data_IF_604419146721
#
_entry.id   IF_604419146721
#
_cell.length_a   1.000
_cell.length_b   1.000
_cell.length_c   1.000
_cell.angle_alpha   90.00
_cell.angle_beta   90.00
_cell.angle_gamma   90.00
#
_symmetry.space_group_name_H-M   'P 1'
#
loop_
_entity.id
_entity.type
_entity.pdbx_description
1 polymer ?
#
# COMPACT_ATOMS: atom_id res chain seq x y z
N UNK A 1 17.45 16.07 -14.92
CA UNK A 1 15.88 15.92 -15.37
C UNK A 1 15.62 14.16 -15.22
N UNK A 2 14.66 13.66 -14.64
CA UNK A 2 14.48 12.36 -14.53
C UNK A 2 13.88 11.69 -16.30
N UNK A 3 14.49 10.72 -16.54
CA UNK A 3 14.06 10.20 -17.25
C UNK A 3 13.00 8.87 -17.12
N UNK A 4 11.77 9.66 -18.39
CA UNK A 4 10.70 8.51 -18.49
C UNK A 4 11.01 7.01 -18.90
N UNK A 5 10.84 6.21 -18.35
CA UNK A 5 10.74 4.81 -18.85
C UNK A 5 9.54 3.99 -18.92
N UNK A 6 9.11 4.39 -20.80
CA UNK A 6 7.81 4.05 -21.46
C UNK A 6 7.61 2.81 -21.73
N UNK A 7 8.61 1.33 -20.77
CA UNK A 7 8.17 0.40 -21.10
C UNK A 7 7.75 0.01 -19.64
N UNK A 8 5.93 -0.62 -19.24
CA UNK A 8 5.92 -0.73 -17.87
C UNK A 8 6.36 -1.48 -17.36
N UNK A 9 6.77 -1.67 -16.06
CA UNK A 9 7.25 -2.74 -15.40
C UNK A 9 6.20 -3.72 -14.11
N UNK A 10 6.52 -5.06 -14.16
CA UNK A 10 5.45 -6.07 -13.62
C UNK A 10 6.38 -6.40 -11.86
N UNK A 11 5.86 -5.29 -10.83
CA UNK A 11 6.61 -5.59 -9.32
C UNK A 11 5.19 -6.74 -8.97
N UNK A 12 5.95 -8.06 -9.24
CA UNK A 12 5.33 -8.97 -8.50
C UNK A 12 5.83 -9.28 -7.38
N UNK A 13 4.57 -9.15 -5.76
CA UNK A 13 4.92 -9.89 -4.64
C UNK A 13 5.02 -11.83 -4.89
N UNK A 14 5.47 -12.25 -4.04
CA UNK A 14 5.38 -13.42 -4.05
C UNK A 14 4.79 -13.68 -2.26
N UNK A 15 4.44 -14.87 -2.02
CA UNK A 15 4.51 -16.34 -0.83
C UNK A 15 5.24 -15.88 0.03
N UNK A 16 4.80 -15.64 1.16
CA UNK A 16 5.67 -15.84 2.52
C UNK A 16 5.37 -16.79 3.81
N UNK A 17 6.11 -16.82 4.84
CA UNK A 17 5.76 -17.68 5.61
C UNK A 17 3.93 -17.41 6.40
N UNK A 18 3.48 -16.31 6.43
CA UNK A 18 2.46 -15.77 6.94
C UNK A 18 1.39 -15.17 5.72
N UNK A 19 1.78 -15.51 4.27
CA UNK A 19 1.01 -15.06 3.91
C UNK A 19 1.11 -15.68 2.36
N UNK A 20 0.12 -16.06 1.67
CA UNK A 20 -0.13 -16.55 0.27
C UNK A 20 -1.54 -16.64 -0.68
N UNK A 21 -0.97 -16.21 -1.99
CA UNK A 21 -2.07 -16.43 -3.03
C UNK A 21 -2.36 -18.45 -3.53
N UNK A 22 -3.05 -18.47 -2.74
CA UNK A 22 -3.24 -20.11 -2.71
C UNK A 22 -3.67 -20.39 -4.38
N UNK A 23 -4.88 -19.85 -4.46
CA UNK A 23 -5.36 -20.32 -6.14
C UNK A 23 -6.28 -19.05 -6.26
N UNK A 24 -6.61 -19.02 -7.77
CA UNK A 24 -7.62 -17.68 -8.46
C UNK A 24 -8.46 -18.08 -9.44
N UNK A 25 -9.78 -17.50 -9.70
CA UNK A 25 -10.28 -17.92 -10.69
C UNK A 25 -11.64 -17.33 -10.53
N UNK A 26 -12.90 -17.57 -11.58
CA UNK A 26 -14.13 -17.22 -11.57
C UNK A 26 -14.68 -15.84 -10.97
N UNK A 27 -13.27 -15.14 -10.88
CA UNK A 27 -14.06 -13.73 -10.40
C UNK A 27 -13.94 -13.61 -8.86
N UNK A 28 -12.70 -14.60 -8.22
CA UNK A 28 -12.17 -14.77 -6.81
C UNK A 28 -11.22 -15.33 -6.91
N UNK A 29 -10.76 -15.24 -5.50
CA UNK A 29 -9.29 -15.39 -5.38
C UNK A 29 -9.52 -16.22 -3.71
N UNK A 30 -8.29 -17.11 -3.70
CA UNK A 30 -8.06 -18.02 -2.31
C UNK A 30 -6.72 -17.70 -1.72
N UNK A 31 -7.27 -16.97 -0.73
CA UNK A 31 -5.32 -16.48 0.11
C UNK A 31 -5.04 -17.56 1.53
N UNK A 32 -3.86 -17.24 2.03
CA UNK A 32 -3.91 -17.86 3.16
C UNK A 32 -3.25 -16.41 4.08
N UNK A 33 -3.77 -16.45 5.14
CA UNK A 33 -3.35 -14.85 6.16
C UNK A 33 -3.05 -15.81 7.48
N UNK A 34 -1.33 -16.16 7.98
CA UNK A 34 -0.75 -17.35 8.56
C UNK A 34 -1.60 -18.42 8.90
N UNK A 35 -2.23 -18.91 10.44
CA UNK A 35 -3.16 -20.72 10.33
C UNK A 35 -4.79 -20.17 9.29
N UNK A 36 -4.90 -19.39 8.78
CA UNK A 36 -6.17 -19.29 8.49
C UNK A 36 -6.37 -18.83 6.79
N UNK A 37 -7.39 -18.91 6.09
CA UNK A 37 -7.94 -19.39 4.68
C UNK A 37 -9.33 -18.43 4.46
N UNK A 38 -9.35 -17.51 3.16
CA UNK A 38 -9.99 -16.81 3.39
C UNK A 38 -10.36 -16.78 1.39
N UNK A 39 -11.98 -17.00 1.19
CA UNK A 39 -11.92 -16.34 -0.19
C UNK A 39 -12.39 -14.93 -0.04
N UNK A 40 -11.94 -14.30 -1.46
CA UNK A 40 -12.30 -13.15 -1.58
C UNK A 40 -12.60 -12.68 -3.29
N UNK A 41 -13.59 -11.93 -3.25
CA UNK A 41 -14.05 -11.53 -4.62
C UNK A 41 -12.80 -10.43 -5.45
N UNK A 42 -12.48 -10.98 -6.54
CA UNK A 42 -11.45 -10.82 -7.38
C UNK A 42 -11.58 -10.19 -8.80
N UNK A 43 -12.64 -9.50 -9.80
CA UNK A 43 -13.12 -9.51 -10.51
C UNK A 43 -12.17 -9.73 -11.97
N UNK A 44 -10.58 -9.35 -11.62
CA UNK A 44 -9.63 -9.70 -12.73
C UNK A 44 -9.47 -10.93 -13.08
N UNK A 45 -9.79 -11.93 -11.63
CA UNK A 45 -9.11 -13.40 -11.87
C UNK A 45 -10.00 -13.65 -13.19
N UNK A 46 -10.19 -13.45 -14.22
CA UNK A 46 -11.06 -13.89 -15.08
C UNK A 46 -10.84 -15.11 -15.62
N UNK A 47 -10.07 -16.25 -15.71
CA UNK A 47 -9.40 -17.47 -15.52
C UNK A 47 -10.03 -18.57 -14.65
N UNK A 48 -10.10 -19.66 -14.70
CA UNK A 48 -10.44 -21.03 -14.22
C UNK A 48 -9.98 -21.10 -12.90
N UNK A 49 -9.93 -21.05 -11.64
CA UNK A 49 -9.52 -21.73 -10.84
C UNK A 49 -8.74 -23.77 -10.91
N UNK A 50 -7.64 -23.37 -10.79
CA UNK A 50 -6.67 -25.15 -10.55
C UNK A 50 -6.95 -26.01 -9.85
N UNK A 51 -7.54 -25.32 -8.92
CA UNK A 51 -8.62 -26.47 -7.72
C UNK A 51 -9.50 -26.98 -7.88
N UNK A 52 -9.97 -28.19 -7.60
CA UNK A 52 -11.39 -28.35 -7.99
C UNK A 52 -12.70 -27.65 -7.20
N UNK A 53 -12.12 -27.55 -5.56
CA UNK A 53 -12.58 -27.26 -4.67
C UNK A 53 -11.47 -26.34 -3.65
N UNK A 54 -11.83 -24.61 -2.99
CA UNK A 54 -11.68 -24.53 -2.26
C UNK A 54 -11.52 -24.60 -0.75
N UNK A 55 -11.08 -25.20 0.41
CA UNK A 55 -10.91 -24.61 1.32
C UNK A 55 -10.31 -23.56 2.42
N UNK A 56 -11.59 -23.06 3.02
CA UNK A 56 -11.72 -21.76 3.87
C UNK A 56 -12.14 -21.98 5.05
N UNK A 57 -11.77 -20.66 5.86
CA UNK A 57 -12.08 -20.33 6.91
C UNK A 57 -13.51 -19.37 7.19
N UNK A 58 -13.75 -18.95 6.15
CA UNK A 58 -14.11 -17.70 5.87
C UNK A 58 -14.14 -17.17 3.99
N UNK A 59 -15.71 -16.76 3.71
CA UNK A 59 -15.71 -15.94 2.23
C UNK A 59 -15.85 -14.69 2.61
N UNK A 60 -15.52 -13.07 2.27
CA UNK A 60 -16.20 -12.33 1.92
C UNK A 60 -17.45 -12.45 0.67
N UNK A 61 -18.39 -11.69 1.76
CA UNK A 61 -19.39 -12.24 0.46
C UNK A 61 -19.80 -10.25 0.40
N UNK A 62 -19.98 -9.78 -0.85
CA UNK A 62 -20.12 -8.12 -1.69
C UNK A 62 -22.06 -8.52 -1.30
N UNK A 63 -22.18 -6.99 -0.65
CA UNK A 63 -23.56 -7.19 -0.34
C UNK A 63 -23.82 -6.19 -1.60
N UNK A 64 -25.51 -5.88 -1.90
CA UNK A 64 -25.73 -5.53 -3.08
C UNK A 64 -25.59 -3.54 -3.00
N UNK A 65 -25.43 -2.76 -3.91
CA UNK A 65 -25.13 -1.58 -4.37
C UNK A 65 -26.55 -0.86 -3.33
N UNK A 66 -26.95 -1.59 -2.58
CA UNK A 66 -28.17 -0.47 -1.82
C UNK A 66 -27.74 -0.77 -0.04
N UNK A 67 -26.91 -1.85 0.10
CA UNK A 67 -26.61 -2.15 1.15
C UNK A 67 -24.95 -1.70 1.65
N UNK A 68 -24.66 -1.09 0.99
CA UNK A 68 -23.03 -0.51 0.62
C UNK A 68 -21.82 -0.78 1.29
N UNK A 69 -22.27 -2.48 1.75
CA UNK A 69 -21.06 -3.09 2.40
C UNK A 69 -21.45 -4.54 1.91
N UNK A 70 -20.46 -5.35 2.80
CA UNK A 70 -20.50 -6.90 2.51
C UNK A 70 -20.35 -7.75 3.80
N UNK A 71 -20.18 -8.74 3.95
CA UNK A 71 -20.14 -9.89 4.86
C UNK A 71 -19.56 -10.53 4.68
N UNK A 72 -18.53 -11.19 5.86
CA UNK A 72 -17.83 -12.22 6.35
C UNK A 72 -18.97 -13.40 6.56
N UNK A 73 -18.72 -14.47 5.95
CA UNK A 73 -19.50 -16.05 6.15
C UNK A 73 -18.11 -17.05 6.46
N UNK A 74 -18.19 -17.45 7.72
CA UNK A 74 -17.51 -18.31 8.63
C UNK A 74 -18.02 -19.77 7.98
N UNK A 75 -17.36 -20.51 7.66
CA UNK A 75 -17.16 -21.95 7.44
C UNK A 75 -16.44 -22.72 8.79
N UNK A 76 -15.58 -21.75 9.33
CA UNK A 76 -14.78 -22.36 10.50
C UNK A 76 -14.75 -20.81 12.04
N UNK A 77 -14.12 -21.41 13.41
CA UNK A 77 -13.90 -20.06 14.09
C UNK A 77 -12.93 -19.61 13.78
N UNK A 78 -13.09 -18.28 13.48
CA UNK A 78 -12.19 -17.11 13.43
C UNK A 78 -11.77 -15.87 14.36
N UNK A 79 -10.69 -15.77 15.65
CA UNK A 79 -10.98 -14.72 16.44
C UNK A 79 -11.31 -13.20 15.99
N UNK A 80 -12.31 -12.65 16.60
CA UNK A 80 -13.16 -11.18 16.58
C UNK A 80 -12.07 -10.34 16.39
N UNK A 81 -10.88 -10.54 17.48
CA UNK A 81 -9.88 -9.57 17.54
C UNK A 81 -9.31 -9.68 17.05
N UNK A 82 -9.07 -10.49 15.67
CA UNK A 82 -7.64 -10.84 14.50
C UNK A 82 -6.36 -11.51 15.55
N UNK A 83 -5.82 -11.75 14.85
CA UNK A 83 -5.00 -12.62 14.46
C UNK A 83 -2.98 -11.84 14.38
N UNK A 84 -1.89 -12.41 14.93
CA UNK A 84 -0.90 -11.60 14.59
C UNK A 84 -0.60 -12.56 13.02
N UNK A 85 0.14 -11.63 12.60
CA UNK A 85 1.08 -12.07 11.53
C UNK A 85 1.98 -11.15 11.46
N UNK A 86 3.64 -11.97 10.42
CA UNK A 86 4.73 -10.66 10.27
C UNK A 86 5.16 -11.03 8.56
N UNK A 87 5.53 -9.81 8.53
CA UNK A 87 6.28 -9.97 7.47
C UNK A 87 7.99 -8.99 7.20
N UNK A 88 8.85 -10.15 7.63
CA UNK A 88 10.46 -9.31 7.92
C UNK A 88 10.14 -9.55 9.66
N UNK A 89 10.64 -8.39 10.34
CA UNK A 89 10.87 -7.93 11.20
C UNK A 89 9.14 -7.22 11.84
N UNK A 90 8.77 -6.97 11.02
CA UNK A 90 7.29 -6.22 11.47
C UNK A 90 6.34 -7.15 11.81
N UNK A 91 5.71 -7.07 12.97
CA UNK A 91 4.62 -7.96 13.30
C UNK A 91 3.18 -6.52 13.63
N UNK A 92 2.24 -7.22 12.99
CA UNK A 92 1.23 -6.87 12.69
C UNK A 92 -0.33 -7.43 13.02
N UNK A 93 -1.34 -7.23 13.25
CA UNK A 93 -3.01 -7.46 13.22
C UNK A 93 -2.99 -7.47 11.97
N UNK A 94 -3.63 -9.16 11.36
CA UNK A 94 -4.43 -9.29 10.91
C UNK A 94 -6.14 -9.46 11.45
N UNK A 95 -7.43 -9.04 10.57
CA UNK A 95 -8.97 -9.26 11.21
C UNK A 95 -9.60 -9.30 10.10
N UNK A 96 -10.88 -9.85 10.20
CA UNK A 96 -12.10 -9.92 9.13
C UNK A 96 -12.69 -8.53 9.83
N UNK A 97 -12.26 -7.32 8.82
CA UNK A 97 -12.81 -6.22 8.60
C UNK A 97 -14.67 -6.29 8.43
N UNK A 98 -15.29 -5.01 8.75
CA UNK A 98 -16.36 -4.86 7.92
C UNK A 98 -16.63 -4.82 6.65
N UNK A 99 -15.23 -4.56 5.43
CA UNK A 99 -15.04 -4.53 4.33
C UNK A 99 -14.02 -5.68 3.90
N UNK A 100 -14.03 -6.02 2.63
CA UNK A 100 -13.33 -6.84 2.11
C UNK A 100 -11.88 -6.89 2.09
N UNK A 101 -11.19 -6.09 2.91
CA UNK A 101 -9.71 -6.07 3.28
C UNK A 101 -9.33 -6.69 4.90
N UNK A 102 -8.26 -7.13 4.83
CA UNK A 102 -7.70 -7.87 6.25
C UNK A 102 -7.10 -7.61 7.06
N UNK A 103 -6.60 -6.12 6.97
CA UNK A 103 -6.25 -5.52 7.91
C UNK A 103 -4.48 -5.14 7.55
N UNK A 104 -4.43 -5.58 6.12
CA UNK A 104 -2.88 -5.75 5.49
C UNK A 104 -3.14 -5.82 4.14
N UNK A 105 -1.87 -5.11 3.24
CA UNK A 105 -2.24 -5.40 1.60
C UNK A 105 -0.37 -5.98 1.36
N UNK A 106 -0.82 -7.53 1.35
CA UNK A 106 0.39 -8.24 0.87
C UNK A 106 0.80 -7.77 -0.35
N UNK A 107 0.33 -7.15 -1.72
CA UNK A 107 1.05 -6.56 -2.24
C UNK A 107 1.98 -5.50 -2.58
N UNK A 108 1.97 -4.89 -1.08
CA UNK A 108 3.04 -3.67 -0.85
C UNK A 108 4.47 -4.53 -0.47
N UNK A 109 4.65 -5.59 0.05
CA UNK A 109 5.73 -6.30 0.26
C UNK A 109 6.94 -5.81 -0.61
N UNK A 110 7.05 -5.83 -1.55
CA UNK A 110 8.03 -5.43 -3.03
C UNK A 110 8.14 -4.10 -2.91
N UNK A 111 7.24 -3.42 -2.70
CA UNK A 111 7.35 -1.78 -2.53
C UNK A 111 7.70 -1.85 -1.37
N UNK A 112 8.13 -2.11 -0.18
CA UNK A 112 8.82 -1.49 0.80
C UNK A 112 10.01 -2.34 1.03
N UNK A 113 10.27 -3.76 0.18
CA UNK A 113 11.80 -4.26 -0.37
C UNK A 113 12.53 -2.61 -1.46
N UNK A 114 11.59 -2.87 -1.96
CA UNK A 114 12.17 -1.54 -3.39
C UNK A 114 13.09 -0.03 -2.69
N UNK A 115 11.95 0.43 -1.88
CA UNK A 115 12.01 1.56 -1.14
C UNK A 115 13.27 1.46 -0.06
N UNK A 116 13.45 0.10 0.72
CA UNK A 116 14.47 -0.37 1.74
C UNK A 116 15.59 -0.53 0.52
N UNK A 117 15.75 -0.71 -0.71
CA UNK A 117 16.88 -0.49 -1.16
C UNK A 117 17.83 1.04 -1.88
N UNK A 118 16.30 1.60 -2.11
CA UNK A 118 16.40 3.27 -2.00
C UNK A 118 17.44 3.84 -1.04
N UNK A 119 17.54 3.13 0.06
CA UNK A 119 17.94 3.74 1.47
C UNK A 119 18.92 3.09 2.25
N UNK A 120 19.65 2.27 0.99
CA UNK A 120 20.61 1.00 1.62
C UNK A 120 21.60 2.05 2.13
N UNK A 121 22.15 1.56 3.34
CA UNK A 121 23.69 2.34 4.19
C UNK A 121 22.88 3.62 5.10
N UNK A 122 21.60 3.88 4.53
CA UNK A 122 21.07 5.16 5.53
C UNK A 122 20.60 4.60 6.87
N UNK A 123 20.91 5.62 7.78
CA UNK A 123 20.29 5.40 9.35
C UNK A 123 19.53 6.71 9.66
N UNK A 124 19.51 7.96 8.77
CA UNK A 124 18.81 9.31 9.21
C UNK A 124 18.15 9.39 8.26
N UNK A 125 17.30 8.65 7.45
CA UNK A 125 16.50 9.18 6.29
C UNK A 125 15.00 9.49 6.80
N UNK A 126 14.66 10.74 6.78
CA UNK A 126 13.64 10.63 7.11
C UNK A 126 12.53 10.69 5.89
N UNK A 127 11.36 9.76 6.32
CA UNK A 127 10.41 9.70 5.47
C UNK A 127 8.65 9.74 5.47
N UNK A 128 8.17 10.01 4.61
CA UNK A 128 7.18 10.45 4.52
C UNK A 128 5.65 9.43 4.25
N UNK A 129 5.16 8.55 4.89
CA UNK A 129 4.02 7.77 4.63
C UNK A 129 3.01 8.19 4.64
N UNK A 130 1.68 8.98 3.52
CA UNK A 130 0.75 9.45 3.43
C UNK A 130 -0.52 8.07 3.04
N UNK A 131 -1.77 8.07 3.47
CA UNK A 131 -2.65 7.16 3.55
C UNK A 131 -2.13 6.14 3.91
N UNK A 132 -1.36 6.00 5.38
CA UNK A 132 -0.23 5.16 5.95
C UNK A 132 -1.00 3.75 6.47
N UNK A 133 -2.23 3.85 6.28
CA UNK A 133 -3.23 3.08 7.02
C UNK A 133 -3.11 2.08 8.28
N UNK A 134 -2.98 1.08 8.04
CA UNK A 134 -2.28 0.39 9.49
C UNK A 134 -0.81 0.56 9.80
N UNK A 135 -0.22 0.85 9.04
CA UNK A 135 1.35 1.34 9.12
C UNK A 135 2.58 0.34 8.80
N UNK A 136 2.24 -0.59 8.40
CA UNK A 136 3.04 -1.60 7.95
C UNK A 136 4.18 -1.27 7.24
N UNK A 137 3.74 -0.57 6.59
CA UNK A 137 4.87 0.35 5.33
C UNK A 137 5.93 1.13 6.14
N UNK A 138 5.33 1.87 7.31
CA UNK A 138 5.68 2.68 7.83
C UNK A 138 6.89 1.90 8.84
N UNK A 139 6.41 1.09 9.68
CA UNK A 139 7.32 0.59 10.71
C UNK A 139 8.73 -0.11 9.73
N UNK A 140 8.29 -0.64 8.03
CA UNK A 140 9.15 -1.12 7.52
C UNK A 140 10.56 0.10 6.84
N UNK A 141 9.79 1.10 6.93
CA UNK A 141 10.68 2.64 6.51
C UNK A 141 11.67 2.98 7.81
N UNK A 142 11.11 2.58 9.11
CA UNK A 142 11.62 3.36 10.55
C UNK A 142 12.69 2.55 10.68
N UNK A 143 13.34 1.54 10.22
CA UNK A 143 14.69 1.21 10.23
C UNK A 143 15.92 1.72 9.52
N UNK A 144 15.54 2.84 8.55
CA UNK A 144 16.30 3.32 7.74
C UNK A 144 16.37 4.71 8.68
N UNK A 145 15.54 5.40 9.29
CA UNK A 145 15.15 6.60 10.02
C UNK A 145 13.95 7.41 10.30
N UNK A 146 13.90 8.62 10.53
CA UNK A 146 12.20 8.84 11.44
C UNK A 146 11.81 8.97 9.88
N UNK A 147 10.34 8.38 10.50
CA UNK A 147 8.99 8.76 9.59
C UNK A 147 8.06 9.23 10.06
N UNK A 148 7.51 10.27 9.26
CA UNK A 148 5.44 11.27 9.03
C UNK A 148 4.58 9.75 8.70
N UNK A 149 3.93 9.53 9.52
CA UNK A 149 2.91 8.50 9.33
C UNK A 149 2.19 9.41 9.19
N UNK A 150 0.95 9.37 8.19
CA UNK A 150 -0.13 10.74 8.17
C UNK A 150 -1.55 9.48 7.47
N UNK A 151 -2.40 9.40 8.00
CA UNK A 151 -3.35 8.54 7.82
C UNK A 151 -5.00 9.84 8.41
N UNK A 152 -6.16 10.07 7.59
CA UNK A 152 -7.17 10.70 8.00
C UNK A 152 -8.07 10.22 9.08
N UNK A 153 -7.41 8.45 8.98
CA UNK A 153 -8.44 7.42 9.97
C UNK A 153 -8.33 7.65 11.01
N UNK A 154 -8.45 7.93 12.76
CA UNK A 154 -7.67 7.94 13.91
C UNK A 154 -7.56 6.36 13.99
N UNK A 155 -8.69 5.67 13.43
CA UNK A 155 -8.79 4.50 14.03
C UNK A 155 -7.53 3.66 13.20
N UNK A 156 -7.49 3.80 12.01
CA UNK A 156 -5.99 3.12 11.05
C UNK A 156 -4.99 3.39 11.95
N UNK A 157 -4.66 4.63 12.51
CA UNK A 157 -3.51 5.25 13.32
C UNK A 157 -3.07 4.91 14.74
N UNK A 158 -4.40 4.71 15.24
CA UNK A 158 -4.80 3.92 16.44
C UNK A 158 -3.97 2.47 16.09
N UNK A 159 -4.31 1.57 14.77
CA UNK A 159 -3.77 0.06 14.78
C UNK A 159 -2.74 -0.16 14.66
N UNK A 160 -1.65 1.26 13.68
CA UNK A 160 -0.33 1.46 13.45
C UNK A 160 0.14 1.19 14.13
N UNK A 161 0.17 2.49 15.41
CA UNK A 161 0.37 2.28 16.90
C UNK A 161 0.47 1.48 17.60
N UNK A 162 -0.48 0.54 17.45
CA UNK A 162 -0.60 -1.13 18.05
C UNK A 162 0.00 -1.74 17.85
N UNK A 163 0.43 -1.85 16.19
CA UNK A 163 1.14 -3.16 15.29
C UNK A 163 2.52 -2.55 15.52
N UNK A 164 2.87 -1.15 16.19
CA UNK A 164 4.33 -0.94 16.23
C UNK A 164 4.74 -1.62 17.55
N UNK A 165 3.96 -1.41 18.62
CA UNK A 165 3.87 -1.69 19.99
C UNK A 165 3.81 -3.79 19.81
N UNK A 166 2.90 -4.61 18.89
CA UNK A 166 3.34 -5.95 18.63
C UNK A 166 4.92 -5.95 17.84
N UNK A 167 5.50 -5.31 17.38
CA UNK A 167 6.43 -5.40 16.92
C UNK A 167 7.72 -5.25 17.41
N UNK A 168 7.51 -4.87 18.71
CA UNK A 168 8.60 -4.26 19.69
C UNK A 168 9.06 -3.00 19.38
N UNK A 169 8.71 -1.76 17.97
CA UNK A 169 9.38 -0.82 17.87
C UNK A 169 8.43 0.67 18.23
N UNK A 170 7.89 0.34 19.38
CA UNK A 170 7.45 1.77 19.95
C UNK A 170 8.27 2.64 20.06
N UNK A 171 9.42 1.95 19.95
CA UNK A 171 10.56 3.08 20.54
C UNK A 171 11.71 4.16 18.83
N UNK A 172 10.82 4.08 18.19
CA UNK A 172 11.61 3.92 16.43
C UNK A 172 10.86 5.66 16.66
N UNK A 173 11.12 6.57 15.90
CA UNK A 173 10.99 7.77 15.46
C UNK A 173 10.05 7.95 14.81
N UNK A 174 8.78 7.58 15.09
CA UNK A 174 7.47 7.86 14.01
C UNK A 174 6.87 8.82 14.66
N UNK A 175 6.64 9.52 13.77
CA UNK A 175 5.59 10.88 13.66
C UNK A 175 4.00 10.22 13.64
N UNK A 176 3.17 10.14 14.50
CA UNK A 176 1.90 9.74 13.88
C UNK A 176 0.97 11.09 14.23
N UNK A 177 0.21 11.20 12.62
CA UNK A 177 -0.54 12.56 12.07
C UNK A 177 -1.86 12.00 11.79
N UNK A 178 -2.67 12.18 12.52
CA UNK A 178 -4.14 12.41 11.65
C UNK A 178 -4.62 13.13 11.16
N UNK A 179 -4.61 13.36 9.96
CA UNK A 179 -4.86 14.82 9.12
C UNK A 179 -5.06 14.15 7.76
N UNK A 180 -5.82 15.06 6.86
CA UNK A 180 -5.78 15.03 5.62
C UNK A 180 -4.54 15.15 4.90
N UNK A 181 -4.08 14.03 4.13
CA UNK A 181 -2.90 14.22 3.58
C UNK A 181 -2.41 15.32 2.51
N UNK A 182 -3.27 15.49 1.81
CA UNK A 182 -2.77 16.89 1.13
C UNK A 182 -2.93 18.23 1.74
N UNK A 183 -3.67 18.66 2.33
CA UNK A 183 -3.32 19.69 3.62
C UNK A 183 -2.30 19.20 4.50
N UNK A 184 -2.33 18.24 4.61
CA UNK A 184 -0.65 18.09 5.70
C UNK A 184 0.59 18.36 4.89
N UNK A 185 0.22 17.28 3.79
CA UNK A 185 1.60 17.93 2.80
C UNK A 185 2.07 19.37 2.40
N UNK A 186 0.86 20.24 2.09
CA UNK A 186 1.16 21.66 1.93
C UNK A 186 1.23 22.42 3.07
N UNK A 187 1.25 21.75 4.58
CA UNK A 187 1.35 22.65 5.32
C UNK A 187 3.03 22.18 5.78
N UNK A 188 3.55 21.17 5.82
CA UNK A 188 4.88 20.74 5.76
C UNK A 188 5.91 21.64 4.46
N UNK A 189 5.47 21.75 3.21
CA UNK A 189 5.68 23.07 2.00
C UNK A 189 5.95 23.91 2.58
N UNK A 190 5.00 24.74 3.64
CA UNK A 190 5.09 25.91 4.06
C UNK A 190 5.71 26.41 5.27
N UNK A 191 6.21 25.05 5.69
CA UNK A 191 7.34 24.80 7.10
C UNK A 191 8.60 24.92 6.37
N UNK A 192 8.82 24.93 4.85
CA UNK A 192 10.34 24.33 4.50
C UNK A 192 10.51 23.02 4.91
N UNK A 193 9.93 22.05 4.94
CA UNK A 193 10.25 20.43 5.12
C UNK A 193 11.16 19.94 3.45
N UNK A 194 12.02 18.91 4.19
CA UNK A 194 12.25 17.52 3.17
C UNK A 194 11.95 17.03 4.18
N UNK A 195 12.66 15.53 2.83
CA UNK A 195 12.12 14.17 2.79
C UNK A 195 12.83 13.39 2.05
N UNK A 196 13.63 12.52 2.79
CA UNK A 196 14.27 11.44 1.64
C UNK A 196 13.55 10.50 0.67
N UNK A 197 12.21 9.82 1.29
CA UNK A 197 11.86 9.33 0.58
C UNK A 197 10.02 9.59 0.87
N UNK A 198 9.24 9.60 0.02
CA UNK A 198 7.74 9.18 0.21
C UNK A 198 7.12 8.22 -0.54
N UNK A 199 6.04 7.68 0.27
CA UNK A 199 5.08 6.97 -0.26
C UNK A 199 3.81 7.39 -0.01
N UNK A 200 3.05 7.34 -0.59
CA UNK A 200 1.41 7.44 -0.99
C UNK A 200 0.57 6.58 -1.24
N UNK A 201 -0.45 6.03 -0.77
CA UNK A 201 -1.38 4.81 -1.25
C UNK A 201 -3.19 5.59 -0.78
N UNK A 202 -3.16 6.79 -2.12
CA UNK A 202 -4.57 7.73 -1.70
C UNK A 202 -5.79 6.89 -2.47
N UNK A 203 -6.62 6.44 -1.63
CA UNK A 203 -7.49 5.54 -2.36
C UNK A 203 -8.67 6.72 -3.42
N UNK A 204 -9.64 5.78 -3.88
CA UNK A 204 -10.15 6.06 -5.14
C UNK A 204 -11.19 7.65 -4.77
N UNK A 205 -11.92 7.35 -3.70
CA UNK A 205 -12.46 8.29 -2.81
C UNK A 205 -12.13 8.01 -1.41
N UNK A 206 -12.18 9.29 -0.87
CA UNK A 206 -12.04 9.24 0.77
C UNK A 206 -12.58 10.30 1.29
N UNK A 207 -12.75 11.16 2.50
CA UNK A 207 -12.42 11.99 3.88
C UNK A 207 -11.38 11.90 4.78
N UNK A 208 -11.62 13.32 4.86
CA UNK A 208 -10.17 13.66 5.97
C UNK A 208 -10.80 13.76 7.23
N UNK A 209 -10.44 14.24 8.04
CA UNK A 209 -10.69 14.14 9.54
C UNK A 209 -11.88 15.52 9.57
N UNK A 210 -11.98 16.16 9.06
CA UNK A 210 -12.99 17.08 9.25
C UNK A 210 -14.02 17.52 8.17
N UNK A 211 -13.98 16.28 7.21
CA UNK A 211 -15.08 15.87 6.06
C UNK A 211 -14.77 16.69 4.88
N UNK A 212 -13.44 16.91 4.90
CA UNK A 212 -12.84 17.21 3.59
C UNK A 212 -13.18 16.00 2.18
N UNK A 213 -13.48 16.33 1.28
CA UNK A 213 -13.81 15.40 0.59
C UNK A 213 -12.19 14.98 -0.63
N UNK A 214 -11.66 13.69 -0.14
CA UNK A 214 -10.63 13.03 -1.57
C UNK A 214 -11.47 12.45 -2.64
N UNK A 215 -11.19 13.00 -4.07
CA UNK A 215 -11.35 12.24 -4.86
C UNK A 215 -9.83 11.97 -5.78
N UNK A 216 -9.54 11.09 -6.15
CA UNK A 216 -8.24 11.07 -6.69
C UNK A 216 -8.12 11.40 -7.79
N UNK A 217 -8.80 11.84 -9.25
CA UNK A 217 -8.91 12.09 -10.44
C UNK A 217 -8.57 13.49 -10.24
N UNK A 218 -9.29 14.45 -9.51
CA UNK A 218 -9.35 15.86 -8.60
C UNK A 218 -8.09 16.35 -8.37
N UNK A 219 -7.53 15.43 -7.21
CA UNK A 219 -6.77 16.29 -6.40
C UNK A 219 -5.16 15.44 -6.15
N UNK A 220 -5.40 14.06 -6.92
CA UNK A 220 -3.69 13.58 -6.90
C UNK A 220 -2.94 14.83 -7.58
N UNK A 221 -2.97 15.42 -8.86
CA UNK A 221 -1.83 16.30 -9.16
C UNK A 221 -1.54 17.48 -8.20
N UNK A 222 -2.41 17.75 -7.33
CA UNK A 222 -1.87 18.99 -6.35
C UNK A 222 -1.16 17.93 -5.40
N UNK A 223 -1.62 17.19 -4.69
CA UNK A 223 -0.88 16.44 -3.99
C UNK A 223 0.57 16.24 -4.21
N UNK A 224 0.71 15.54 -5.79
CA UNK A 224 2.31 15.37 -6.53
C UNK A 224 3.21 16.20 -6.36
N UNK A 225 2.26 17.79 -6.69
CA UNK A 225 3.12 18.87 -6.52
C UNK A 225 3.74 19.21 -5.29
N UNK A 226 2.74 19.06 -4.58
CA UNK A 226 3.21 18.94 -2.55
C UNK A 226 4.52 18.29 -2.66
N UNK A 227 4.18 17.05 -2.89
CA UNK A 227 4.73 15.59 -2.85
C UNK A 227 6.82 16.00 -3.21
N UNK A 228 6.78 16.74 -4.25
CA UNK A 228 7.39 17.24 -5.60
C UNK A 228 8.39 18.12 -4.16
N UNK A 229 7.82 19.58 -3.75
CA UNK A 229 8.27 19.97 -2.95
C UNK A 229 8.94 19.88 -2.11
N UNK A 230 8.55 18.87 -1.27
CA UNK A 230 9.30 18.27 -0.14
C UNK A 230 10.20 17.68 -0.52
N UNK A 231 10.46 17.16 -1.90
CA UNK A 231 11.74 16.38 -2.47
C UNK A 231 12.85 17.21 -3.14
N UNK A 232 14.14 16.95 -3.15
CA UNK A 232 15.67 17.71 -3.70
C UNK A 232 15.99 16.81 -4.15
N UNK A 233 17.41 17.11 -4.99
CA UNK A 233 18.51 16.23 -5.99
C UNK A 233 18.96 15.13 -4.78
N UNK A 234 18.86 15.53 -3.81
CA UNK A 234 19.40 14.43 -2.52
C UNK A 234 18.40 13.30 -2.33
N UNK A 235 17.03 13.53 -2.07
CA UNK A 235 16.06 12.19 -2.16
C UNK A 235 16.03 11.64 -2.90
N UNK A 236 16.06 9.97 -2.38
CA UNK A 236 16.05 9.06 -2.88
C UNK A 236 14.68 8.31 -3.67
N UNK A 237 13.38 9.08 -3.34
CA UNK A 237 12.45 8.42 -3.75
C UNK A 237 11.04 8.99 -3.70
N UNK A 238 10.24 8.50 -4.59
CA UNK A 238 8.45 9.15 -3.94
C UNK A 238 8.16 7.55 -5.12
N UNK A 239 7.32 7.25 -4.11
CA UNK A 239 6.50 5.86 -4.64
C UNK A 239 4.64 5.77 -4.80
N UNK A 240 3.85 5.93 -5.44
CA UNK A 240 2.54 6.30 -5.46
C UNK A 240 1.92 4.93 -6.15
N UNK A 241 1.13 4.57 -5.42
CA UNK A 241 0.06 3.27 -5.92
C UNK A 241 -1.27 3.66 -5.80
N UNK A 242 -2.57 3.08 -6.91
CA UNK A 242 -3.62 3.11 -6.80
C UNK A 242 -4.06 1.92 -7.41
N UNK A 243 -4.83 1.36 -6.43
CA UNK A 243 -5.81 0.51 -6.38
C UNK A 243 -7.29 0.29 -7.08
N UNK A 244 -6.91 1.65 -7.81
CA UNK A 244 -8.43 2.57 -8.73
C UNK A 244 -8.54 1.52 -10.72
N UNK A 245 -8.38 0.28 -10.61
CA UNK A 245 -8.52 -0.65 -11.89
C UNK A 245 -9.37 0.25 -13.29
N UNK A 246 -9.33 1.38 -12.84
CA UNK A 246 -10.17 2.59 -14.36
C UNK A 246 -9.22 3.38 -14.70
N UNK A 247 -7.81 3.44 -14.42
CA UNK A 247 -7.03 4.22 -15.02
C UNK A 247 -5.49 3.40 -15.14
N UNK A 248 -5.04 3.97 -16.39
CA UNK A 248 -3.68 3.49 -16.78
C UNK A 248 -2.51 3.76 -15.73
N UNK A 249 -1.44 2.89 -15.89
CA UNK A 249 -0.25 3.31 -15.09
C UNK A 249 0.70 4.22 -15.92
N UNK A 250 0.65 4.62 -17.07
CA UNK A 250 1.08 5.42 -17.88
C UNK A 250 0.60 7.07 -17.53
N UNK A 251 -0.77 6.98 -17.48
CA UNK A 251 -1.19 8.26 -16.32
C UNK A 251 -0.88 8.67 -15.70
N UNK A 252 -0.86 8.00 -14.48
CA UNK A 252 0.30 8.16 -13.18
C UNK A 252 2.02 8.41 -13.86
N UNK A 253 2.48 7.92 -14.46
CA UNK A 253 3.91 8.28 -15.12
C UNK A 253 4.03 9.88 -15.79
N UNK A 254 2.86 10.22 -16.74
CA UNK A 254 2.85 11.44 -17.66
C UNK A 254 2.69 12.52 -16.22
N UNK A 255 1.82 12.24 -15.29
CA UNK A 255 1.89 13.52 -13.78
C UNK A 255 3.73 13.20 -12.93
N UNK A 256 4.19 12.34 -13.16
CA UNK A 256 5.05 12.08 -12.07
C UNK A 256 6.51 13.10 -13.30
N UNK A 257 6.56 12.78 -14.68
CA UNK A 257 7.22 13.32 -16.19
C UNK A 257 7.15 14.50 -15.13
N UNK A 258 5.85 15.03 -15.67
CA UNK A 258 5.55 16.96 -15.78
C UNK A 258 6.38 17.15 -14.44
N UNK A 259 6.10 16.69 -13.31
CA UNK A 259 5.95 17.36 -11.87
C UNK A 259 7.40 17.10 -11.94
N UNK A 260 8.54 15.94 -12.08
CA UNK A 260 9.88 15.57 -11.87
C UNK A 260 10.60 15.64 -12.78
N UNK A 261 10.65 16.61 -13.58
CA UNK A 261 10.96 17.10 -14.83
C UNK A 261 12.56 17.55 -14.73
N UNK A 262 12.58 18.81 -13.35
CA UNK A 262 13.38 19.37 -12.63
C UNK A 262 14.91 18.60 -12.08
N UNK A 263 14.17 17.59 -11.34
CA UNK A 263 14.97 16.42 -10.70
C UNK A 263 15.89 15.62 -11.11
N UNK A 264 17.02 15.05 -11.12
CA UNK A 264 17.35 13.93 -11.77
C UNK A 264 16.77 12.30 -11.60
N UNK A 265 17.21 11.62 -11.95
CA UNK A 265 16.95 10.18 -11.45
C UNK A 265 16.01 9.38 -12.66
N UNK A 266 15.21 8.37 -12.36
CA UNK A 266 14.10 8.16 -13.60
C UNK A 266 12.55 7.81 -12.48
N UNK A 267 11.97 7.31 -13.71
CA UNK A 267 10.53 7.66 -13.85
C UNK A 267 9.96 6.54 -14.12
N UNK A 268 9.35 5.69 -13.70
CA UNK A 268 8.75 3.97 -13.79
C UNK A 268 7.25 4.02 -13.41
N UNK A 269 6.72 2.95 -14.34
CA UNK A 269 5.32 2.42 -14.14
C UNK A 269 5.30 1.23 -14.42
N UNK A 270 3.92 0.58 -13.76
CA UNK A 270 3.36 -0.24 -13.96
C UNK A 270 2.52 -0.74 -13.09
N UNK A 271 2.30 -2.42 -13.05
CA UNK A 271 1.19 -3.35 -12.19
C UNK A 271 1.83 -3.47 -11.30
N UNK A 272 1.54 -3.74 -9.64
CA UNK A 272 1.59 -4.57 -8.56
C UNK A 272 1.01 -5.80 -9.21
N UNK A 273 1.34 -7.20 -8.73
CA UNK A 273 0.46 -8.45 -9.21
C UNK A 273 0.61 -9.37 -7.77
N UNK A 274 0.11 -10.35 -7.35
CA UNK A 274 0.48 -11.33 -6.65
C UNK A 274 0.60 -11.72 -7.26
N UNK A 275 1.94 -13.49 -7.04
CA UNK A 275 2.13 -14.41 -8.12
C UNK A 275 1.25 -15.97 -6.76
N UNK A 276 0.74 -16.35 -7.21
CA UNK A 276 0.07 -17.63 -6.72
C UNK A 276 1.38 -18.73 -6.44
N UNK A 277 0.98 -19.30 -5.31
CA UNK A 277 1.74 -19.98 -4.58
C UNK A 277 2.40 -21.27 -5.90
N UNK A 278 3.35 -22.24 -5.48
CA UNK A 278 3.50 -23.22 -6.23
C UNK A 278 4.13 -22.89 -7.69
N UNK A 279 5.06 -24.05 -8.31
CA UNK A 279 5.04 -23.72 -9.90
C UNK A 279 4.38 -23.13 -10.30
N UNK A 280 4.61 -22.07 -11.51
CA UNK A 280 4.10 -21.85 -13.11
C UNK A 280 2.93 -21.32 -11.90
N UNK A 281 2.92 -20.37 -10.83
CA UNK A 281 2.04 -20.06 -10.58
C UNK A 281 1.53 -18.92 -10.73
N UNK A 282 -0.23 -18.28 -11.53
CA UNK A 282 -0.49 -16.94 -11.95
C UNK A 282 0.30 -15.97 -11.27
N UNK A 283 0.15 -14.62 -12.29
CA UNK A 283 0.31 -13.52 -11.18
C UNK A 283 -1.13 -12.91 -11.56
N UNK A 284 -1.73 -12.27 -10.28
CA UNK A 284 -3.53 -11.55 -10.17
C UNK A 284 -2.45 -9.99 -9.95
N UNK A 285 -3.09 -9.10 -10.98
CA UNK A 285 -3.03 -8.17 -10.96
C UNK A 285 -3.82 -7.52 -9.62
N UNK A 286 -2.95 -6.15 -8.93
CA UNK A 286 -3.93 -5.57 -7.31
C UNK A 286 -3.76 -4.26 -7.72
N UNK A 287 -3.18 -3.54 -8.17
CA UNK A 287 -2.64 -2.10 -8.27
C UNK A 287 -2.45 -1.34 -9.23
N UNK A 288 -1.97 -0.21 -9.58
CA UNK A 288 -0.89 0.22 -10.53
C UNK A 288 0.10 0.97 -9.67
N UNK A 289 1.03 1.59 -10.07
CA UNK A 289 2.05 2.49 -9.71
C UNK A 289 2.62 3.02 -10.24
N UNK A 290 3.10 4.51 -9.86
CA UNK A 290 4.18 4.99 -11.06
C UNK A 290 5.42 5.54 -9.63
N UNK A 291 6.68 5.42 -9.82
CA UNK A 291 7.61 6.14 -9.06
C UNK A 291 8.54 6.61 -9.38
N UNK A 292 9.28 7.53 -8.87
CA UNK A 292 10.23 8.27 -8.97
C UNK A 292 11.30 7.61 -7.90
N UNK A 293 12.62 7.60 -9.13
CA UNK A 293 13.71 7.49 -7.90
C UNK A 293 15.33 7.92 -8.13
N UNK A 294 16.02 8.00 -7.22
CA UNK A 294 17.28 8.95 -7.39
C UNK A 294 18.55 8.41 -6.44
N UNK A 295 19.31 6.99 -6.96
CA UNK A 295 20.31 6.55 -6.56
C UNK A 295 21.33 7.49 -5.93
N UNK A 296 22.29 8.55 -6.41
CA UNK A 296 23.11 9.10 -6.47
C UNK A 296 23.83 9.08 -7.67
#
# INVERSE_FOLDING_TARGET
>A
MAELVETPVVMAGAAWDDYGLIDSGDGRKLERYGPHRFIRPDTQALWRPRLERWASDGEFVPGSDEDGGGRWQFAHPVPQEGWPLAWNEVRFTASCTPFRHLGFFPDMAPVWDWMGEQLEGRGDAATMNLFGYTGVGTLALSRFGPVTHVDASKKSVAQARANAALAGMDDRPVRWIVDDAAKFAAREVRRGKRYDGIILDPPKFGRGPEGEVWRLEEHLPGLIEHCRALLDDDSRFLFLTVYAVRMSSLALAGLLDEVFADLPGRIEHGDLAMREEGEGGRLLPTAIFARWSNPG
#
